data_IF_070179119994
#
_entry.id   IF_070179119994
#
_cell.length_a   1.000
_cell.length_b   1.000
_cell.length_c   1.000
_cell.angle_alpha   90.00
_cell.angle_beta   90.00
_cell.angle_gamma   90.00
#
_symmetry.space_group_name_H-M   'P 1'
#
loop_
_entity.id
_entity.type
_entity.pdbx_description
1 polymer ?
#
# COMPACT_ATOMS: atom_id res chain seq x y z
N UNK A 1 -19.61 -14.05 1.65
CA UNK A 1 -18.44 -14.38 1.58
C UNK A 1 -17.99 -13.08 0.95
N UNK A 2 -17.31 -12.42 1.10
CA UNK A 2 -16.69 -11.16 0.25
C UNK A 2 -14.93 -11.37 -0.44
N UNK A 3 -14.82 -10.94 -1.73
CA UNK A 3 -13.69 -11.16 -2.23
C UNK A 3 -13.05 -9.81 -2.48
N UNK A 4 -11.46 -9.89 -1.88
CA UNK A 4 -11.13 -8.32 -2.44
C UNK A 4 -9.53 -9.13 -2.70
N UNK A 5 -8.96 -7.73 -3.43
CA UNK A 5 -7.80 -8.15 -3.62
C UNK A 5 -7.27 -6.64 -3.78
N UNK A 6 -5.36 -6.79 -3.75
CA UNK A 6 -4.83 -5.74 -3.82
C UNK A 6 -4.23 -5.41 -4.79
N UNK A 7 -4.48 -4.16 -4.89
CA UNK A 7 -4.17 -3.22 -6.57
C UNK A 7 -2.41 -3.64 -7.01
N UNK A 8 -1.45 -3.65 -5.91
CA UNK A 8 -0.03 -3.63 -6.21
C UNK A 8 -0.09 -4.88 -6.93
N UNK A 9 -0.82 -5.86 -7.10
CA UNK A 9 -0.53 -7.35 -7.85
C UNK A 9 -0.56 -6.76 -9.76
N UNK A 10 -1.27 -5.90 -10.13
CA UNK A 10 -1.12 -5.22 -11.31
C UNK A 10 -0.49 -4.20 -11.26
N UNK A 11 0.05 -3.53 -10.53
CA UNK A 11 1.26 -2.60 -10.39
C UNK A 11 2.70 -2.95 -10.90
N UNK A 12 2.54 -4.74 -10.02
CA UNK A 12 3.77 -5.16 -10.27
C UNK A 12 4.09 -5.58 -11.77
N UNK A 13 2.93 -5.83 -12.37
CA UNK A 13 2.59 -6.21 -13.80
C UNK A 13 3.03 -5.26 -14.60
N UNK A 14 3.25 -4.23 -14.10
CA UNK A 14 3.12 -3.01 -15.09
C UNK A 14 2.19 -2.43 -15.64
N UNK A 15 1.33 -2.69 -15.20
CA UNK A 15 -0.51 -1.98 -15.09
C UNK A 15 -0.21 -0.40 -14.94
N UNK A 16 -0.88 0.45 -15.15
CA UNK A 16 -0.86 1.79 -14.41
C UNK A 16 -2.33 1.17 -13.49
N UNK A 17 -2.53 2.06 -12.62
CA UNK A 17 -3.46 2.38 -11.30
C UNK A 17 -4.51 2.17 -12.18
N UNK A 18 -5.32 3.13 -13.12
CA UNK A 18 -6.47 2.90 -13.20
C UNK A 18 -6.82 1.87 -14.03
N UNK A 19 -6.28 1.51 -15.03
CA UNK A 19 -6.35 0.09 -16.05
C UNK A 19 -6.47 -1.12 -14.84
N UNK A 20 -5.59 -0.91 -13.87
CA UNK A 20 -5.61 -1.81 -12.57
C UNK A 20 -6.51 -2.42 -12.27
N UNK A 21 -7.76 -1.16 -11.85
CA UNK A 21 -9.13 -1.06 -10.55
C UNK A 21 -10.23 -1.14 -11.85
N UNK A 22 -10.17 -0.80 -12.94
CA UNK A 22 -11.20 -1.29 -14.04
C UNK A 22 -10.90 -2.93 -14.09
N UNK A 23 -9.80 -3.70 -14.17
CA UNK A 23 -9.80 -5.10 -14.24
C UNK A 23 -9.88 -5.67 -12.91
N UNK A 24 -9.99 -4.88 -11.62
CA UNK A 24 -10.07 -5.61 -10.57
C UNK A 24 -12.00 -5.59 -11.18
N UNK A 25 -12.33 -4.46 -10.56
CA UNK A 25 -13.99 -4.30 -11.16
C UNK A 25 -14.40 -5.06 -12.29
N UNK A 26 -13.91 -5.93 -13.30
CA UNK A 26 -14.24 -6.05 -14.26
C UNK A 26 -14.26 -8.13 -13.99
N UNK A 27 -13.22 -8.54 -13.30
CA UNK A 27 -12.83 -9.44 -12.64
C UNK A 27 -14.24 -10.21 -12.08
N UNK A 28 -14.63 -8.97 -11.41
CA UNK A 28 -15.90 -9.32 -9.90
C UNK A 28 -15.26 -9.19 -8.39
N UNK A 29 -14.41 -8.61 -8.14
CA UNK A 29 -14.20 -8.57 -6.85
C UNK A 29 -14.89 -7.08 -6.25
N UNK A 30 -15.08 -8.21 -4.77
CA UNK A 30 -15.99 -6.89 -3.87
C UNK A 30 -15.85 -6.20 -3.48
N UNK A 31 -13.99 -5.98 -3.39
CA UNK A 31 -13.39 -5.06 -2.50
C UNK A 31 -12.41 -5.01 -3.15
N UNK A 32 -11.61 -3.61 -3.10
CA UNK A 32 -10.15 -3.65 -3.10
C UNK A 32 -9.04 -3.17 -2.02
N UNK A 33 -8.11 -3.81 -1.92
CA UNK A 33 -7.12 -3.23 -0.77
C UNK A 33 -6.05 -2.18 -1.77
N UNK A 34 -5.59 -1.02 -1.42
CA UNK A 34 -4.80 0.37 -1.88
C UNK A 34 -3.61 0.18 -1.51
N UNK A 35 -2.83 -0.14 -2.14
CA UNK A 35 -1.17 -0.23 -1.83
C UNK A 35 -0.67 1.57 -2.55
N UNK A 36 -0.71 1.88 -1.96
CA UNK A 36 0.48 3.60 -1.97
C UNK A 36 1.12 3.78 -1.64
N UNK A 37 2.38 4.91 -1.71
CA UNK A 37 2.98 5.34 -0.81
C UNK A 37 2.70 7.13 -0.61
N UNK A 38 2.10 6.73 0.99
CA UNK A 38 1.27 7.63 1.20
C UNK A 38 2.37 9.14 1.64
N UNK A 39 3.74 9.04 1.55
CA UNK A 39 4.58 10.27 1.96
C UNK A 39 4.63 11.02 0.41
N UNK A 40 4.32 10.65 -0.70
CA UNK A 40 4.75 11.09 -2.18
C UNK A 40 3.55 10.75 -2.86
N UNK A 41 2.52 10.21 -3.11
CA UNK A 41 1.13 9.86 -3.18
C UNK A 41 0.69 11.78 -3.91
N UNK A 42 0.23 11.70 -4.94
CA UNK A 42 -0.23 12.93 -5.37
C UNK A 42 -1.70 13.02 -5.54
N UNK A 43 -2.48 14.44 -5.30
CA UNK A 43 -3.41 14.34 -4.82
C UNK A 43 -4.43 13.80 -6.35
N UNK A 44 -4.10 14.24 -7.61
CA UNK A 44 -4.18 13.80 -8.89
C UNK A 44 -4.36 12.25 -8.82
N UNK A 45 -3.42 11.42 -8.14
CA UNK A 45 -3.67 10.17 -8.20
C UNK A 45 -4.54 9.55 -6.88
N UNK A 46 -4.21 10.38 -5.59
CA UNK A 46 -5.19 10.04 -5.06
C UNK A 46 -7.09 10.02 -5.71
N UNK A 47 -7.68 11.48 -6.45
CA UNK A 47 -8.39 11.72 -7.16
C UNK A 47 -8.80 10.20 -7.89
N UNK A 48 -8.03 10.20 -8.53
CA UNK A 48 -7.69 9.34 -9.80
C UNK A 48 -8.71 7.69 -8.94
N UNK A 49 -7.85 7.35 -7.55
CA UNK A 49 -8.19 6.16 -7.49
C UNK A 49 -9.39 6.07 -6.81
N UNK A 50 -10.32 7.33 -6.50
CA UNK A 50 -11.31 7.37 -5.75
C UNK A 50 -12.79 7.57 -6.85
N UNK A 51 -12.25 8.41 -7.88
CA UNK A 51 -13.32 8.37 -8.78
C UNK A 51 -13.46 7.27 -9.58
N UNK A 52 -12.17 6.45 -10.02
CA UNK A 52 -12.59 4.62 -10.58
C UNK A 52 -13.13 3.98 -9.80
N UNK A 53 -12.55 3.84 -8.64
CA UNK A 53 -13.29 2.66 -7.48
C UNK A 53 -15.00 2.98 -7.18
N UNK A 54 -15.75 4.51 -7.08
CA UNK A 54 -16.32 5.01 -7.02
C UNK A 54 -17.44 4.81 -8.59
N UNK A 55 -16.90 4.94 -9.57
CA UNK A 55 -17.48 4.68 -10.74
C UNK A 55 -17.88 3.23 -10.89
N UNK A 56 -17.00 2.40 -10.38
CA UNK A 56 -17.33 0.83 -10.55
C UNK A 56 -17.84 0.30 -8.98
N UNK A 57 -18.61 1.04 -8.57
CA UNK A 57 -18.99 0.72 -7.21
C UNK A 57 -17.94 -0.20 -6.37
N UNK A 58 -16.92 -0.20 -6.45
CA UNK A 58 -15.68 -1.18 -6.05
C UNK A 58 -15.42 -0.40 -4.30
N UNK A 59 -15.66 -0.80 -3.17
CA UNK A 59 -15.24 0.04 -2.02
C UNK A 59 -13.83 -0.12 -1.83
N UNK A 60 -13.39 0.56 -1.02
CA UNK A 60 -11.80 -0.05 -0.12
C UNK A 60 -11.86 -0.32 0.51
N UNK A 61 -11.46 -1.50 1.01
CA UNK A 61 -11.31 -2.14 2.25
C UNK A 61 -9.98 -2.01 3.29
N UNK A 62 -9.19 -1.52 2.97
CA UNK A 62 -7.98 -1.11 3.68
C UNK A 62 -7.10 0.14 2.22
N UNK A 63 -6.00 0.37 3.20
CA UNK A 63 -5.17 1.21 2.90
C UNK A 63 -4.06 0.56 3.38
N UNK A 64 -3.04 -0.28 2.39
CA UNK A 64 -1.91 -1.01 3.02
C UNK A 64 -0.83 -0.28 3.08
N UNK A 65 0.21 -0.43 4.39
CA UNK A 65 1.14 -0.06 4.97
C UNK A 65 1.99 -0.79 5.09
N UNK A 66 3.28 -0.95 4.20
CA UNK A 66 4.50 -1.98 4.78
C UNK A 66 5.28 -0.70 5.54
N UNK A 67 5.43 -1.34 7.08
CA UNK A 67 5.72 -0.76 7.79
C UNK A 67 6.97 -1.17 9.12
N UNK A 68 8.16 -2.11 8.31
CA UNK A 68 8.83 -2.41 9.06
C UNK A 68 9.70 -1.75 9.62
N UNK A 69 10.41 -0.66 9.21
CA UNK A 69 10.84 0.44 10.52
C UNK A 69 10.00 0.63 11.69
N UNK A 70 9.12 0.04 11.99
CA UNK A 70 8.83 0.21 13.25
C UNK A 70 9.29 -0.76 14.42
N UNK A 71 9.83 -1.75 13.73
CA UNK A 71 10.70 -2.49 14.48
C UNK A 71 12.06 -2.67 14.34
N UNK A 72 12.55 -1.31 13.84
CA UNK A 72 13.80 -1.17 14.04
C UNK A 72 14.51 -0.93 15.28
N UNK A 73 15.86 -1.24 15.27
CA UNK A 73 16.42 -0.76 16.67
C UNK A 73 17.54 0.62 16.09
N UNK A 74 17.32 1.12 15.41
CA UNK A 74 17.64 2.72 15.38
C UNK A 74 16.52 3.66 15.44
N UNK A 75 16.72 4.11 16.38
CA UNK A 75 15.51 5.32 16.67
C UNK A 75 15.04 6.33 15.68
N UNK A 76 16.41 6.91 14.82
CA UNK A 76 15.43 7.52 13.32
C UNK A 76 14.65 6.78 12.29
N UNK A 77 14.60 5.75 12.48
CA UNK A 77 14.45 4.81 11.40
C UNK A 77 12.82 4.83 12.28
N UNK A 78 12.51 4.32 13.36
CA UNK A 78 11.26 4.14 13.93
C UNK A 78 10.57 5.89 14.21
N UNK A 79 10.95 6.53 13.97
CA UNK A 79 10.11 7.84 14.58
C UNK A 79 9.66 8.32 12.94
N UNK A 80 10.31 7.93 11.85
CA UNK A 80 10.11 8.09 10.77
C UNK A 80 9.24 6.89 10.33
N UNK A 81 9.01 6.18 10.44
CA UNK A 81 8.07 5.02 9.78
C UNK A 81 7.04 5.06 11.00
N UNK A 82 6.71 6.06 12.12
CA UNK A 82 5.66 6.26 12.37
C UNK A 82 4.96 7.45 12.25
N UNK A 83 5.99 8.62 11.61
CA UNK A 83 5.11 9.66 11.38
C UNK A 83 4.44 9.00 9.74
N UNK A 84 5.23 8.46 9.13
CA UNK A 84 4.78 7.68 7.68
C UNK A 84 3.21 6.52 7.97
N UNK A 85 3.17 5.92 9.24
CA UNK A 85 2.48 5.53 9.05
C UNK A 85 1.10 6.54 9.31
N UNK A 86 1.27 7.36 10.53
CA UNK A 86 0.21 8.56 9.95
C UNK A 86 -0.37 9.05 9.25
N UNK A 87 0.58 9.02 7.86
CA UNK A 87 0.19 9.43 6.38
C UNK A 87 -0.74 8.40 5.98
N UNK A 88 -0.31 7.34 6.32
CA UNK A 88 -1.09 6.05 6.01
C UNK A 88 -2.69 6.28 6.38
N UNK A 89 -3.05 6.68 7.77
CA UNK A 89 -4.34 6.69 8.44
C UNK A 89 -4.84 8.33 7.60
N UNK A 90 -4.21 8.95 7.56
CA UNK A 90 -4.92 10.14 6.97
C UNK A 90 -5.38 10.04 5.36
N UNK A 91 -4.38 9.29 4.39
CA UNK A 91 -5.20 8.60 3.19
C UNK A 91 -5.86 7.37 3.56
N UNK A 92 -5.97 7.26 4.93
CA UNK A 92 -7.31 5.95 4.45
C UNK A 92 -8.49 6.39 4.90
N UNK A 93 -8.97 7.56 5.74
CA UNK A 93 -9.36 8.33 6.13
C UNK A 93 -10.17 9.37 4.59
N UNK A 94 -9.25 10.07 3.82
CA UNK A 94 -9.44 10.07 2.71
C UNK A 94 -10.24 9.19 1.73
N UNK A 95 -9.37 7.87 1.37
CA UNK A 95 -10.34 7.07 0.60
C UNK A 95 -11.27 6.26 1.52
N UNK A 96 -11.82 6.65 2.83
CA UNK A 96 -12.94 6.44 2.82
C UNK A 96 -12.46 4.95 3.51
N UNK A 97 -11.38 4.30 3.39
CA UNK A 97 -11.37 3.33 3.73
C UNK A 97 -11.94 2.45 5.36
N UNK A 98 -11.99 1.11 4.85
CA UNK A 98 -12.82 0.72 6.39
C UNK A 98 -11.64 0.54 7.33
N UNK A 99 -10.15 -0.20 7.39
CA UNK A 99 -9.55 0.25 7.98
C UNK A 99 -7.81 0.37 7.37
N UNK A 100 -6.61 0.22 8.29
CA UNK A 100 -5.26 0.34 7.27
C UNK A 100 -4.70 -1.01 7.77
N UNK A 101 -4.19 -1.64 7.18
CA UNK A 101 -3.24 -2.60 6.97
C UNK A 101 -1.37 -2.84 7.16
N UNK A 102 -1.41 -2.95 8.30
CA UNK A 102 0.08 -2.47 8.69
C UNK A 102 0.78 -4.12 8.50
N UNK A 103 1.81 -3.96 7.89
CA UNK A 103 2.41 -5.39 7.48
C UNK A 103 3.85 -4.83 8.26
N UNK A 104 3.84 -5.36 9.37
CA UNK A 104 5.07 -5.37 10.34
C UNK A 104 6.32 -6.52 10.19
N UNK A 105 7.64 -6.40 10.44
CA UNK A 105 8.42 -7.50 10.75
C UNK A 105 9.87 -6.98 10.26
N UNK A 106 10.91 -7.92 9.93
CA UNK A 106 11.98 -7.83 9.22
C UNK A 106 11.99 -7.85 7.79
N UNK A 107 13.37 -7.41 6.69
CA UNK A 107 13.57 -7.02 5.42
C UNK A 107 14.36 -8.64 5.57
N UNK A 108 13.65 -9.77 5.54
CA UNK A 108 14.37 -11.09 5.75
C UNK A 108 14.93 -11.05 4.45
N UNK A 109 14.75 -11.06 3.18
CA UNK A 109 15.30 -10.85 2.01
C UNK A 109 16.39 -9.81 1.72
N UNK A 110 16.78 -8.93 2.25
CA UNK A 110 17.83 -7.88 2.66
C UNK A 110 19.19 -8.68 2.41
N UNK A 111 19.07 -9.86 3.51
CA UNK A 111 19.81 -11.22 3.69
C UNK A 111 20.34 -11.75 2.60
N UNK A 112 19.17 -12.20 2.15
CA UNK A 112 19.65 -13.14 1.04
C UNK A 112 20.35 -12.23 -0.46
N UNK A 113 19.76 -11.05 -0.78
CA UNK A 113 20.04 -10.03 -1.86
C UNK A 113 21.74 -9.29 -1.70
N UNK A 114 22.09 -8.84 -0.57
CA UNK A 114 23.53 -8.34 -0.28
C UNK A 114 24.05 -9.32 0.63
N UNK A 115 25.12 -10.13 0.39
CA UNK A 115 26.24 -11.20 0.91
C UNK A 115 26.45 -10.33 2.03
N UNK A 116 26.93 -11.04 2.88
CA UNK A 116 27.41 -10.84 4.37
C UNK A 116 28.57 -10.31 4.12
N UNK A 117 29.61 -10.27 3.07
CA UNK A 117 30.53 -9.51 2.69
C UNK A 117 30.28 -8.24 2.59
N UNK A 118 29.67 -8.30 1.90
CA UNK A 118 29.15 -6.73 1.49
C UNK A 118 28.35 -5.87 2.26
N UNK A 119 27.65 -6.36 3.03
CA UNK A 119 27.11 -5.59 4.53
C UNK A 119 27.87 -5.11 5.41
N UNK A 120 29.55 -5.94 5.46
CA UNK A 120 30.30 -5.21 6.36
C UNK A 120 31.18 -4.14 5.74
N UNK A 121 31.14 -3.64 4.71
CA UNK A 121 32.26 -2.65 3.52
C UNK A 121 31.66 -1.30 3.80
#
# INVERSE_FOLDING_TARGET
>A
MKLGIINSAFAQAGVDTKTGLDHIARIGFDTVDIFPEAMTITQREVNLIKDTCSHHGLPIASVVAVAFGLVDFNDPVRHFHVERVKKFVDLAREFEAENVLLVLGEYVWQREVIPPEAQWA
#
